data_IF_612128145972
#
_entry.id   IF_612128145972
#
_cell.length_a   1.000
_cell.length_b   1.000
_cell.length_c   1.000
_cell.angle_alpha   90.00
_cell.angle_beta   90.00
_cell.angle_gamma   90.00
#
_symmetry.space_group_name_H-M   'P 1'
#
loop_
_entity.id
_entity.type
_entity.pdbx_description
1 polymer ?
#
# COMPACT_ATOMS: atom_id res chain seq x y z
N UNK A 1 -2.62 -37.37 25.64
CA UNK A 1 -3.74 -36.02 24.94
C UNK A 1 -2.54 -34.95 25.18
N UNK A 2 -2.14 -34.59 24.20
CA UNK A 2 -1.19 -33.24 23.88
C UNK A 2 -2.23 -31.89 23.65
N UNK A 3 -2.34 -30.74 24.49
CA UNK A 3 -2.92 -29.98 24.64
C UNK A 3 -2.44 -28.93 23.54
N UNK A 4 -2.86 -28.88 22.31
CA UNK A 4 -2.65 -27.85 21.37
C UNK A 4 -3.18 -26.70 22.35
N UNK A 5 -1.66 -25.86 22.79
CA UNK A 5 -1.56 -24.42 22.98
C UNK A 5 -1.95 -23.99 21.76
N UNK A 6 -3.31 -23.14 21.20
CA UNK A 6 -3.29 -22.10 20.47
C UNK A 6 -3.19 -20.86 21.09
N UNK A 7 -2.12 -20.82 21.49
CA UNK A 7 -1.52 -19.19 21.96
C UNK A 7 -1.87 -18.35 20.82
N UNK A 8 -2.94 -17.87 21.08
CA UNK A 8 -3.81 -16.67 19.43
C UNK A 8 -3.00 -15.27 20.15
N UNK A 9 -1.70 -15.45 19.89
CA UNK A 9 -0.64 -14.67 19.67
C UNK A 9 -1.78 -13.58 19.35
N UNK A 10 -1.79 -11.80 19.26
CA UNK A 10 -2.22 -10.79 18.41
C UNK A 10 -1.77 -10.96 17.16
N UNK A 11 -2.08 -10.49 15.88
CA UNK A 11 -1.28 -10.28 15.05
C UNK A 11 -0.40 -9.44 15.12
N UNK A 12 1.30 -9.19 15.20
CA UNK A 12 2.00 -8.75 14.95
C UNK A 12 1.96 -7.44 13.41
N UNK A 13 2.42 -6.66 13.55
CA UNK A 13 3.02 -5.08 12.38
C UNK A 13 3.06 -6.20 11.14
N UNK A 14 3.86 -7.14 11.04
CA UNK A 14 4.17 -7.99 9.88
C UNK A 14 3.38 -8.67 9.18
N UNK A 15 2.44 -9.03 10.03
CA UNK A 15 0.80 -9.68 10.08
C UNK A 15 -0.04 -8.96 9.35
N UNK A 16 -0.37 -7.97 9.78
CA UNK A 16 -1.27 -7.19 9.58
C UNK A 16 -0.87 -5.95 8.36
N UNK A 17 0.35 -5.86 7.91
CA UNK A 17 0.92 -5.31 6.97
C UNK A 17 0.68 -6.10 5.79
N UNK A 18 0.64 -7.36 5.84
CA UNK A 18 0.25 -8.81 5.08
C UNK A 18 -0.93 -8.79 4.43
N UNK A 19 -1.73 -8.87 5.70
CA UNK A 19 -3.17 -8.61 5.61
C UNK A 19 -3.86 -7.56 4.60
N UNK A 20 -3.18 -6.29 4.91
CA UNK A 20 -3.62 -5.05 4.54
C UNK A 20 -3.24 -5.09 2.94
N UNK A 21 -2.30 -5.23 2.62
CA UNK A 21 -1.48 -5.77 1.23
C UNK A 21 -2.32 -6.67 0.34
N UNK A 22 -2.84 -8.03 1.32
CA UNK A 22 -3.85 -8.62 0.21
C UNK A 22 -4.82 -7.93 -0.11
N UNK A 23 -5.53 -7.48 0.88
CA UNK A 23 -6.90 -6.35 0.95
C UNK A 23 -6.88 -5.74 0.44
N UNK A 24 -6.01 -4.55 -0.13
CA UNK A 24 -4.97 -3.87 -1.06
C UNK A 24 -5.69 -4.29 -2.58
N UNK A 25 -4.78 -5.66 -2.79
CA UNK A 25 -4.57 -6.50 -4.05
C UNK A 25 -6.28 -6.83 -4.19
N UNK A 26 -6.84 -7.18 -3.32
CA UNK A 26 -8.48 -7.61 -3.68
C UNK A 26 -9.38 -6.29 -4.01
N UNK A 27 -8.92 -4.89 -3.35
CA UNK A 27 -9.95 -4.19 -3.74
C UNK A 27 -9.88 -3.31 -5.33
N UNK A 28 -8.45 -3.53 -5.93
CA UNK A 28 -8.05 -3.30 -7.31
C UNK A 28 -8.80 -4.28 -8.22
N UNK A 29 -8.87 -5.24 -8.05
CA UNK A 29 -9.21 -6.70 -8.72
C UNK A 29 -10.83 -6.37 -9.12
N UNK A 30 -11.26 -6.11 -10.84
CA UNK A 30 -12.00 -6.24 -10.92
C UNK A 30 -13.59 -7.20 -10.44
N UNK A 31 -13.10 -8.60 -10.17
CA UNK A 31 -13.60 -9.06 -10.00
C UNK A 31 -14.76 -9.29 -8.79
N UNK A 32 -14.09 -8.35 -8.02
CA UNK A 32 -14.15 -8.09 -7.13
C UNK A 32 -15.37 -6.84 -6.45
N UNK A 33 -16.05 -6.45 -7.31
CA UNK A 33 -16.60 -5.17 -7.77
C UNK A 33 -17.90 -4.87 -6.43
N UNK A 34 -18.46 -6.47 -6.49
CA UNK A 34 -19.38 -6.85 -5.68
C UNK A 34 -19.34 -6.50 -3.84
N UNK A 35 -18.06 -6.77 -3.80
CA UNK A 35 -17.91 -6.72 -1.99
C UNK A 35 -16.76 -5.71 -2.08
N UNK A 36 -16.23 -4.77 -3.08
CA UNK A 36 -15.58 -3.37 -2.53
C UNK A 36 -15.82 -2.91 -1.05
N UNK A 37 -17.66 -2.04 -0.94
CA UNK A 37 -17.43 -1.70 0.33
C UNK A 37 -16.98 -2.78 1.72
N UNK A 38 -17.32 -4.02 1.29
CA UNK A 38 -16.95 -5.10 2.56
C UNK A 38 -15.48 -4.88 2.63
N UNK A 39 -14.65 -5.07 1.57
CA UNK A 39 -12.93 -4.94 1.58
C UNK A 39 -12.49 -3.80 2.20
N UNK A 40 -13.19 -2.87 1.83
CA UNK A 40 -13.04 -1.32 2.44
C UNK A 40 -12.80 -1.59 3.76
N UNK A 41 -14.17 -1.80 4.34
CA UNK A 41 -14.32 -2.26 5.78
C UNK A 41 -13.00 -2.87 6.65
N UNK A 42 -13.02 -3.91 6.07
CA UNK A 42 -11.85 -5.42 6.29
C UNK A 42 -10.54 -4.37 6.40
N UNK A 43 -9.80 -3.84 5.35
CA UNK A 43 -8.92 -2.59 5.24
C UNK A 43 -8.91 -1.75 6.25
N UNK A 44 -9.73 -1.06 6.64
CA UNK A 44 -9.89 0.03 7.87
C UNK A 44 -9.94 -0.70 9.26
N UNK A 45 -10.20 -1.95 9.37
CA UNK A 45 -9.97 -2.60 10.58
C UNK A 45 -8.75 -3.06 10.91
N UNK A 46 -8.21 -3.57 9.83
CA UNK A 46 -6.57 -3.98 10.46
C UNK A 46 -5.65 -2.94 10.00
N UNK A 47 -5.94 -1.72 9.29
CA UNK A 47 -4.97 -0.65 9.54
C UNK A 47 -5.09 -0.04 10.92
N UNK A 48 -6.48 -0.18 11.56
CA UNK A 48 -6.56 0.61 12.74
C UNK A 48 -5.99 -0.41 14.14
N UNK A 49 -5.80 -1.61 13.31
CA UNK A 49 -4.94 -2.87 14.62
C UNK A 49 -3.47 -2.43 14.08
N UNK A 50 -3.23 -1.81 12.94
CA UNK A 50 -1.93 -2.01 12.19
C UNK A 50 -0.59 -1.09 12.87
N UNK A 51 -2.23 0.39 12.73
CA UNK A 51 -1.48 1.56 13.60
C UNK A 51 -1.34 1.16 15.63
N UNK A 52 -2.01 0.48 15.97
CA UNK A 52 -2.31 0.22 17.05
C UNK A 52 -0.87 -0.14 17.72
N UNK A 53 -0.53 -1.44 16.03
CA UNK A 53 1.06 -2.37 16.50
C UNK A 53 2.35 -1.83 16.07
N UNK A 54 2.28 -0.87 15.44
CA UNK A 54 2.90 0.23 14.96
C UNK A 54 4.34 0.90 16.41
N UNK A 55 3.53 1.26 17.89
CA UNK A 55 3.73 1.67 18.24
C UNK A 55 4.80 0.95 19.31
N UNK A 56 4.42 -0.64 19.25
CA UNK A 56 4.76 -1.33 20.20
C UNK A 56 6.44 -1.86 19.41
N UNK A 57 7.29 -2.66 20.26
CA UNK A 57 8.60 -3.03 20.36
C UNK A 57 8.53 -4.36 19.21
N UNK A 58 9.73 -4.13 18.32
CA UNK A 58 9.45 -5.13 17.37
C UNK A 58 9.77 -6.65 17.70
N UNK A 59 8.42 -7.34 17.83
CA UNK A 59 8.51 -8.48 18.17
C UNK A 59 10.22 -9.46 18.13
N UNK A 60 10.58 -10.56 18.80
CA UNK A 60 11.51 -11.07 18.72
C UNK A 60 11.88 -12.10 17.39
N UNK A 61 10.55 -12.85 17.43
CA UNK A 61 10.65 -13.91 16.63
C UNK A 61 10.92 -12.94 14.54
N UNK A 62 10.29 -11.54 14.96
CA UNK A 62 10.90 -10.90 13.51
C UNK A 62 11.98 -9.85 13.32
N UNK A 63 12.51 -9.79 14.52
CA UNK A 63 14.42 -9.53 14.43
C UNK A 63 15.16 -9.79 13.72
N UNK A 64 15.17 -11.04 13.15
CA UNK A 64 15.75 -12.11 12.38
C UNK A 64 15.34 -12.40 10.78
N UNK A 65 13.97 -11.93 10.47
CA UNK A 65 13.71 -12.19 9.11
C UNK A 65 14.21 -11.43 8.08
N UNK A 66 14.50 -12.20 7.10
CA UNK A 66 15.33 -11.25 6.02
C UNK A 66 14.32 -10.97 5.28
N UNK A 67 13.93 -10.63 4.07
CA UNK A 67 13.38 -10.05 3.12
C UNK A 67 12.23 -10.94 2.46
N UNK A 68 10.83 -10.43 2.63
CA UNK A 68 9.96 -11.77 1.94
C UNK A 68 10.32 -12.48 0.91
N UNK A 69 9.69 -13.65 0.78
CA UNK A 69 9.96 -14.04 -1.00
C UNK A 69 8.70 -13.16 -1.43
N UNK A 70 8.95 -13.13 -3.00
CA UNK A 70 8.36 -12.40 -3.44
C UNK A 70 7.65 -13.34 -4.10
N UNK A 71 5.93 -13.23 -4.08
CA UNK A 71 4.84 -13.75 -4.06
C UNK A 71 4.59 -13.42 -5.43
N UNK A 72 4.87 -12.25 -6.13
CA UNK A 72 4.42 -12.40 -7.60
C UNK A 72 3.09 -11.17 -7.74
N UNK A 73 2.46 -11.31 -6.23
CA UNK A 73 1.20 -10.13 -6.32
C UNK A 73 1.78 -8.78 -6.90
N UNK A 74 2.50 -8.37 -6.16
CA UNK A 74 2.91 -6.85 -7.02
C UNK A 74 3.95 -6.63 -7.59
N UNK A 75 3.85 -6.03 -8.59
CA UNK A 75 4.84 -5.09 -9.47
C UNK A 75 5.75 -4.30 -8.73
N UNK A 76 7.25 -4.60 -8.52
CA UNK A 76 8.25 -4.08 -7.79
C UNK A 76 8.99 -3.04 -8.89
N UNK A 77 8.95 -3.47 -10.10
CA UNK A 77 9.21 -2.76 -11.00
C UNK A 77 9.23 -0.82 -10.26
N UNK A 78 9.95 -0.16 -11.22
CA UNK A 78 9.93 1.41 -10.89
C UNK A 78 8.88 2.02 -11.90
N UNK A 79 8.05 2.95 -11.60
CA UNK A 79 6.97 3.72 -12.57
C UNK A 79 8.03 4.39 -13.89
N UNK A 80 7.88 3.94 -15.04
CA UNK A 80 8.20 4.69 -16.23
C UNK A 80 7.64 5.96 -16.41
N UNK A 81 8.46 6.96 -16.78
CA UNK A 81 7.87 8.66 -16.72
C UNK A 81 6.33 8.71 -17.37
N UNK A 82 6.52 7.72 -18.65
CA UNK A 82 4.59 7.77 -19.02
C UNK A 82 3.64 7.72 -17.94
N UNK A 83 3.92 6.47 -17.56
CA UNK A 83 2.92 5.82 -16.21
C UNK A 83 2.83 6.65 -15.00
N UNK A 84 4.02 7.49 -14.70
CA UNK A 84 3.94 8.41 -13.54
C UNK A 84 3.10 9.41 -14.47
N UNK A 85 2.91 10.52 -15.78
CA UNK A 85 2.54 11.51 -16.49
C UNK A 85 0.72 10.53 -16.23
N UNK A 86 0.31 9.38 -16.17
CA UNK A 86 -0.69 8.90 -16.63
C UNK A 86 -1.43 9.20 -14.97
N UNK A 87 -0.89 8.28 -14.34
CA UNK A 87 -1.21 8.97 -12.76
C UNK A 87 -1.45 10.53 -12.43
N UNK A 88 -0.86 11.07 -13.15
CA UNK A 88 -0.40 12.49 -12.36
C UNK A 88 -2.00 12.99 -13.38
N UNK A 89 -2.18 12.24 -14.13
CA UNK A 89 -3.41 13.09 -15.38
C UNK A 89 -4.78 12.38 -14.62
N UNK A 90 -5.13 11.43 -13.95
CA UNK A 90 -6.14 10.41 -13.71
C UNK A 90 -6.50 11.05 -12.33
N UNK A 91 -5.06 11.69 -11.43
CA UNK A 91 -5.32 12.03 -10.12
C UNK A 91 -6.02 13.60 -10.71
N UNK A 92 -5.44 14.45 -11.08
CA UNK A 92 -5.79 15.68 -11.42
C UNK A 92 -7.29 15.88 -12.41
N UNK A 93 -7.77 14.50 -12.83
CA UNK A 93 -9.02 14.44 -13.28
C UNK A 93 -10.17 14.33 -11.87
N UNK A 94 -9.66 13.94 -11.16
CA UNK A 94 -10.28 13.30 -9.59
C UNK A 94 -10.71 14.26 -9.38
N UNK A 95 -9.61 15.12 -9.01
CA UNK A 95 -9.63 16.41 -8.31
C UNK A 95 -10.65 16.99 -8.90
N UNK A 96 -10.51 17.57 -9.95
CA UNK A 96 -11.89 17.95 -10.79
C UNK A 96 -13.08 17.65 -10.63
N UNK A 97 -12.73 16.15 -10.26
CA UNK A 97 -14.80 15.98 -10.63
C UNK A 97 -15.21 15.59 -9.31
N UNK A 98 -14.40 15.28 -8.30
CA UNK A 98 -14.84 14.91 -6.69
C UNK A 98 -15.43 16.23 -6.30
N UNK A 99 -16.84 16.46 -5.49
CA UNK A 99 -16.81 17.24 -4.90
C UNK A 99 -16.94 17.60 -2.99
N UNK A 100 -16.30 16.22 -2.42
CA UNK A 100 -15.88 16.51 -1.31
C UNK A 100 -14.65 16.50 -0.82
N UNK A 101 -14.17 17.82 0.16
CA UNK A 101 -13.02 19.28 0.08
C UNK A 101 -12.04 18.21 0.95
N UNK A 102 -12.35 16.67 1.95
CA UNK A 102 -11.28 16.24 2.61
C UNK A 102 -10.96 15.15 1.45
N UNK A 103 -11.45 14.50 0.63
CA UNK A 103 -10.91 13.69 -0.19
C UNK A 103 -10.14 14.56 -1.49
N UNK A 104 -10.31 15.73 -1.89
CA UNK A 104 -9.71 16.86 -2.92
C UNK A 104 -8.17 17.27 -1.99
N UNK A 105 -7.96 17.31 -1.01
CA UNK A 105 -7.08 17.69 0.07
C UNK A 105 -6.39 16.20 0.29
N UNK A 106 -6.91 14.97 0.45
CA UNK A 106 -6.03 13.72 0.15
C UNK A 106 -5.38 13.63 -1.29
N UNK A 107 -5.92 14.04 -1.94
CA UNK A 107 -5.57 12.93 -3.62
C UNK A 107 -4.84 14.36 -4.01
N UNK A 108 -4.89 15.73 -3.40
CA UNK A 108 -3.94 16.85 -3.80
C UNK A 108 -2.36 16.27 -3.19
N UNK A 109 -2.62 16.07 -1.77
CA UNK A 109 -1.08 15.66 -1.65
C UNK A 109 -0.06 14.36 -2.12
N UNK A 110 -1.06 13.24 -2.79
CA UNK A 110 -1.14 12.29 -2.95
C UNK A 110 -0.56 12.11 -4.93
N UNK A 111 -1.22 13.13 -5.47
CA UNK A 111 -0.55 13.83 -6.89
C UNK A 111 0.68 14.58 -6.89
N UNK A 112 1.31 15.38 -5.44
CA UNK A 112 2.72 16.12 -5.39
C UNK A 112 3.39 14.93 -5.41
N UNK A 113 2.71 13.66 -4.45
CA UNK A 113 4.44 13.23 -4.18
C UNK A 113 4.71 12.73 -5.78
N UNK A 114 3.36 12.37 -6.44
CA UNK A 114 3.53 11.21 -8.17
C UNK A 114 4.27 12.65 -8.92
N UNK A 115 3.92 13.68 -8.69
CA UNK A 115 5.23 15.11 -9.51
C UNK A 115 6.30 14.41 -8.92
N UNK A 116 6.82 14.73 -8.14
CA UNK A 116 8.33 14.54 -7.31
C UNK A 116 8.68 13.14 -7.92
N UNK A 117 7.88 11.90 -7.59
CA UNK A 117 8.27 10.94 -8.18
C UNK A 117 9.01 11.04 -9.59
N UNK A 118 7.83 11.46 -10.90
CA UNK A 118 8.06 12.00 -12.19
C UNK A 118 9.15 12.73 -12.04
N UNK A 119 9.33 13.68 -11.32
CA UNK A 119 10.45 14.54 -11.09
C UNK A 119 11.80 13.95 -11.07
N UNK A 120 12.25 12.93 -9.75
CA UNK A 120 12.59 12.40 -10.25
C UNK A 120 13.30 11.31 -11.06
N UNK A 121 12.57 10.76 -11.52
CA UNK A 121 12.69 9.42 -12.88
C UNK A 121 13.30 10.50 -13.81
N UNK A 122 13.21 11.33 -14.25
CA UNK A 122 13.85 12.13 -15.47
C UNK A 122 15.13 12.64 -14.98
N UNK A 123 15.81 12.50 -13.90
CA UNK A 123 17.23 12.83 -13.57
C UNK A 123 17.50 11.47 -13.29
N UNK A 124 17.12 10.26 -13.16
CA UNK A 124 18.02 8.89 -13.04
C UNK A 124 18.21 8.27 -14.28
N UNK A 125 17.60 8.97 -15.71
CA UNK A 125 18.50 8.67 -17.21
C UNK A 125 19.62 9.40 -17.55
N UNK A 126 20.00 10.40 -16.58
CA UNK A 126 21.28 11.30 -17.03
C UNK A 126 22.72 10.95 -16.61
N UNK A 127 23.10 9.69 -15.90
CA UNK A 127 24.63 9.31 -15.56
C UNK A 127 24.77 7.92 -16.34
N UNK A 128 24.75 7.80 -17.89
CA UNK A 128 26.26 7.22 -17.96
C UNK A 128 26.66 7.76 -19.00
N UNK A 129 27.16 8.78 -19.14
CA UNK A 129 28.35 9.52 -20.13
C UNK A 129 29.72 9.13 -19.88
N UNK A 130 30.31 8.52 -20.43
CA UNK A 130 31.94 7.70 -20.80
C UNK A 130 32.56 8.77 -20.55
#
# INVERSE_FOLDING_TARGET
MKTIDTNETSPDSWTLTDRCRLLANALVNPQNRGSQDRLCIMLQNELEYLEATLSQPIPEHRKNLGIPMDDGLFDYADLEPDELCDQCMALNFTLMTLHDRKIKEIITYILWERFEMLRCSLYASGEVIA
#
